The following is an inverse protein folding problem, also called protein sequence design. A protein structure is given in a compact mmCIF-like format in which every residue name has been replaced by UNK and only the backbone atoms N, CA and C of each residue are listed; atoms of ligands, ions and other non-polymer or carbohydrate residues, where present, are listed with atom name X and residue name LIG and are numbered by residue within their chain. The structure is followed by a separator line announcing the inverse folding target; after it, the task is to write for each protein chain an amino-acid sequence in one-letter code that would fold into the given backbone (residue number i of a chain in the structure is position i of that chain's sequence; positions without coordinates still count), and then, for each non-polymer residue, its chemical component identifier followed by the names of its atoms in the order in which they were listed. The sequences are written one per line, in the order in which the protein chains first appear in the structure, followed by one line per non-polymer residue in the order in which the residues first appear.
data_IF_132757105146
#
_entry.id   IF_132757105146
#
_cell.length_a   1.000
_cell.length_b   1.000
_cell.length_c   1.000
_cell.angle_alpha   90.00
_cell.angle_beta   90.00
_cell.angle_gamma   90.00
#
_symmetry.space_group_name_H-M   'P 1'
#
loop_
_entity.id
_entity.type
_entity.pdbx_description
1 polymer ?
#
# COMPACT_ATOMS: atom_id res chain seq x y z
N UNK A 1 -41.81 39.96 -75.42
CA UNK A 1 -41.29 38.35 -75.69
C UNK A 1 -42.46 37.28 -75.74
N UNK A 2 -43.27 37.24 -76.41
CA UNK A 2 -43.98 35.94 -76.59
C UNK A 2 -43.45 35.00 -76.31
N UNK A 3 -43.78 33.65 -75.09
CA UNK A 3 -43.10 32.60 -74.66
C UNK A 3 -43.89 31.75 -76.08
N UNK A 4 -42.96 31.34 -76.80
CA UNK A 4 -43.22 29.78 -77.56
C UNK A 4 -43.87 28.73 -76.54
N UNK A 5 -45.41 28.07 -77.42
CA UNK A 5 -45.86 26.90 -77.20
C UNK A 5 -45.14 25.88 -77.16
N UNK A 6 -45.41 24.78 -75.90
CA UNK A 6 -44.48 23.95 -75.68
C UNK A 6 -44.68 22.53 -77.01
N UNK A 7 -43.94 21.99 -77.41
CA UNK A 7 -44.07 21.21 -78.68
C UNK A 7 -44.96 19.79 -77.90
N UNK A 8 -45.49 19.02 -78.66
CA UNK A 8 -46.20 17.59 -78.54
C UNK A 8 -45.48 17.12 -78.28
N UNK A 9 -45.61 15.93 -76.69
CA UNK A 9 -44.03 15.28 -76.06
C UNK A 9 -43.02 16.03 -75.03
N UNK A 10 -43.03 17.19 -75.18
CA UNK A 10 -42.62 18.16 -74.48
C UNK A 10 -42.22 17.94 -73.15
N UNK A 11 -41.24 17.59 -72.91
CA UNK A 11 -40.97 17.36 -70.81
C UNK A 11 -40.13 18.51 -70.42
N UNK A 12 -40.58 18.86 -69.16
CA UNK A 12 -39.41 19.90 -68.43
C UNK A 12 -38.21 19.35 -68.18
N UNK A 13 -37.12 20.29 -68.93
CA UNK A 13 -35.77 19.92 -68.72
C UNK A 13 -35.58 20.37 -67.73
N UNK A 14 -34.39 19.81 -66.70
CA UNK A 14 -33.77 19.91 -65.37
C UNK A 14 -33.00 21.17 -65.44
N UNK A 15 -31.88 20.94 -66.72
CA UNK A 15 -31.10 21.74 -67.13
C UNK A 15 -32.07 23.72 -67.54
N UNK A 16 -31.37 25.23 -66.76
CA UNK A 16 -32.01 26.18 -67.73
C UNK A 16 -32.49 26.22 -68.99
N UNK A 17 -33.52 26.30 -69.20
CA UNK A 17 -34.44 26.77 -70.70
C UNK A 17 -34.78 27.71 -71.07
N UNK A 18 -34.48 28.24 -71.70
CA UNK A 18 -35.07 29.76 -72.34
C UNK A 18 -36.29 29.63 -73.49
N UNK A 19 -37.59 29.95 -72.91
CA UNK A 19 -38.62 29.44 -73.83
C UNK A 19 -38.95 31.10 -74.62
N UNK A 20 -37.93 31.47 -74.45
CA UNK A 20 -38.01 33.16 -75.70
C UNK A 20 -36.79 33.36 -76.68
N UNK A 21 -35.89 32.15 -77.03
CA UNK A 21 -34.89 31.70 -77.94
C UNK A 21 -35.41 31.43 -79.13
N UNK A 22 -35.42 32.47 -80.17
CA UNK A 22 -35.79 32.00 -81.56
C UNK A 22 -35.00 31.36 -82.56
N UNK A 23 -33.78 30.79 -81.64
CA UNK A 23 -32.74 30.28 -82.79
C UNK A 23 -33.03 28.88 -82.23
N UNK A 24 -33.46 28.28 -81.19
CA UNK A 24 -33.55 26.83 -80.21
C UNK A 24 -34.07 26.10 -81.66
N UNK A 25 -33.05 25.46 -82.29
CA UNK A 25 -33.89 24.11 -82.90
C UNK A 25 -33.71 22.87 -81.89
N UNK A 26 -33.86 22.55 -80.56
CA UNK A 26 -34.10 21.41 -80.14
C UNK A 26 -35.12 20.70 -80.81
N UNK A 27 -34.66 19.27 -80.46
CA UNK A 27 -35.84 18.26 -80.66
C UNK A 27 -36.94 18.23 -79.82
N UNK A 28 -38.24 18.07 -79.95
CA UNK A 28 -39.57 18.02 -79.04
C UNK A 28 -38.82 17.68 -77.77
N UNK A 29 -38.26 16.75 -77.80
CA UNK A 29 -38.31 15.80 -76.41
C UNK A 29 -36.96 15.94 -75.80
N UNK A 30 -35.88 17.10 -76.11
CA UNK A 30 -34.79 17.90 -75.74
C UNK A 30 -33.73 16.82 -76.23
N UNK A 31 -32.42 17.47 -75.44
CA UNK A 31 -31.22 16.79 -75.38
C UNK A 31 -30.95 15.70 -74.40
N UNK A 32 -30.66 14.23 -74.54
CA UNK A 32 -30.53 13.31 -73.52
C UNK A 32 -29.40 14.15 -72.66
N UNK A 33 -28.29 15.10 -72.52
CA UNK A 33 -27.85 15.06 -71.93
C UNK A 33 -28.72 16.08 -70.64
N UNK A 34 -29.49 17.14 -71.20
CA UNK A 34 -30.55 17.69 -70.04
C UNK A 34 -31.07 17.27 -69.32
N UNK A 35 -31.46 15.59 -69.09
CA UNK A 35 -32.08 14.46 -68.56
C UNK A 35 -31.04 14.12 -67.68
N UNK A 36 -30.23 13.51 -68.04
CA UNK A 36 -29.14 12.59 -67.75
C UNK A 36 -27.68 13.61 -67.04
N UNK A 37 -27.47 13.96 -66.06
CA UNK A 37 -26.55 14.71 -65.06
C UNK A 37 -25.53 13.57 -65.74
N UNK A 38 -23.88 13.99 -66.09
CA UNK A 38 -23.15 13.28 -66.56
C UNK A 38 -22.26 12.32 -64.83
N UNK A 39 -22.23 11.59 -64.38
CA UNK A 39 -21.65 11.37 -63.27
C UNK A 39 -22.25 10.65 -61.96
N UNK A 40 -24.37 10.90 -62.08
CA UNK A 40 -24.95 10.30 -61.69
C UNK A 40 -25.49 8.72 -62.39
N UNK A 41 -25.43 8.12 -62.91
CA UNK A 41 -25.21 6.55 -63.96
C UNK A 41 -25.43 5.62 -62.38
N UNK A 42 -26.11 4.93 -62.06
CA UNK A 42 -25.83 3.79 -61.93
C UNK A 42 -25.15 2.90 -62.04
N UNK A 43 -24.08 2.51 -61.94
CA UNK A 43 -23.70 1.29 -62.65
C UNK A 43 -24.19 0.11 -61.88
N UNK A 44 -25.47 -0.46 -63.18
CA UNK A 44 -26.13 -1.62 -62.85
C UNK A 44 -27.72 -1.55 -62.50
N UNK A 45 -28.12 -2.21 -61.60
CA UNK A 45 -29.52 -2.68 -61.50
C UNK A 45 -29.88 -1.52 -59.92
N UNK A 46 -29.67 -1.16 -59.50
CA UNK A 46 -29.25 -0.41 -58.41
C UNK A 46 -29.85 1.12 -58.29
N UNK A 47 -30.49 1.57 -57.94
CA UNK A 47 -31.40 3.08 -57.89
C UNK A 47 -29.75 4.44 -57.16
N UNK A 48 -28.77 3.63 -56.96
CA UNK A 48 -27.16 4.34 -55.61
C UNK A 48 -26.44 4.62 -56.43
N UNK A 49 -26.23 5.65 -56.95
CA UNK A 49 -24.22 5.68 -57.54
C UNK A 49 -23.75 5.08 -56.31
N UNK A 50 -23.00 4.07 -57.37
CA UNK A 50 -21.71 3.55 -56.18
C UNK A 50 -20.47 4.63 -55.52
N UNK A 51 -20.08 5.63 -55.88
CA UNK A 51 -19.42 6.65 -55.44
C UNK A 51 -20.14 7.88 -55.30
N UNK A 52 -19.94 8.42 -53.76
CA UNK A 52 -21.14 9.34 -53.52
C UNK A 52 -19.86 10.65 -54.21
N UNK A 53 -21.01 11.50 -54.37
CA UNK A 53 -20.51 12.76 -55.24
C UNK A 53 -19.09 13.72 -53.71
N UNK A 54 -18.79 14.70 -54.24
CA UNK A 54 -17.49 15.31 -53.11
C UNK A 54 -18.85 16.01 -52.37
N UNK A 55 -19.63 16.80 -52.35
CA UNK A 55 -20.59 16.99 -51.55
C UNK A 55 -21.43 16.07 -50.55
N UNK A 56 -21.37 14.87 -50.74
CA UNK A 56 -22.10 13.43 -50.05
C UNK A 56 -20.91 13.37 -49.16
N UNK A 57 -19.35 12.95 -49.14
CA UNK A 57 -18.56 12.94 -48.72
C UNK A 57 -18.13 13.89 -47.66
N UNK A 58 -18.52 15.60 -47.55
CA UNK A 58 -18.58 16.31 -46.93
C UNK A 58 -19.70 16.32 -46.22
N UNK A 59 -20.92 16.20 -46.53
CA UNK A 59 -21.80 16.24 -45.49
C UNK A 59 -21.63 15.35 -44.56
N UNK A 60 -21.36 13.70 -44.82
CA UNK A 60 -20.85 12.52 -44.01
C UNK A 60 -19.66 12.71 -43.36
N UNK A 61 -18.31 13.15 -44.15
CA UNK A 61 -17.41 13.50 -42.86
C UNK A 61 -18.05 14.61 -41.64
N UNK A 62 -18.71 15.25 -41.99
CA UNK A 62 -19.07 16.41 -41.23
C UNK A 62 -20.29 15.81 -39.78
N UNK A 63 -21.22 15.34 -40.52
CA UNK A 63 -22.42 14.13 -39.79
C UNK A 63 -21.14 13.07 -38.83
N UNK A 64 -20.02 12.38 -39.47
CA UNK A 64 -19.03 11.79 -38.25
C UNK A 64 -18.27 12.36 -37.61
N UNK A 65 -17.74 13.80 -38.07
CA UNK A 65 -17.27 14.57 -36.91
C UNK A 65 -18.38 15.16 -36.43
N UNK A 66 -19.15 14.69 -35.82
CA UNK A 66 -20.17 15.18 -34.81
C UNK A 66 -20.21 16.82 -34.43
N UNK A 67 -20.06 17.40 -35.78
CA UNK A 67 -20.08 19.02 -35.70
C UNK A 67 -21.84 19.48 -35.05
N UNK A 68 -21.83 19.27 -34.30
CA UNK A 68 -23.12 20.48 -33.28
C UNK A 68 -22.14 21.87 -33.60
N UNK A 69 -22.93 22.67 -33.77
CA UNK A 69 -22.37 24.26 -34.26
C UNK A 69 -22.04 24.70 -32.75
N UNK A 70 -20.76 24.79 -32.48
CA UNK A 70 -20.40 25.03 -31.14
C UNK A 70 -21.10 26.88 -30.44
N UNK A 71 -21.41 27.27 -29.93
CA UNK A 71 -21.93 27.94 -29.24
C UNK A 71 -20.87 29.28 -29.50
N UNK A 72 -20.55 30.71 -29.70
CA UNK A 72 -19.95 31.54 -29.58
C UNK A 72 -19.60 31.81 -28.41
N UNK A 73 -17.99 31.86 -27.94
CA UNK A 73 -17.44 32.09 -26.76
C UNK A 73 -17.64 33.71 -26.74
N UNK A 74 -18.38 34.09 -25.16
CA UNK A 74 -18.64 35.49 -24.63
C UNK A 74 -17.45 36.29 -24.36
N UNK A 75 -16.16 35.82 -23.90
CA UNK A 75 -15.12 36.08 -23.11
C UNK A 75 -14.18 35.90 -24.64
N UNK A 76 -14.11 35.64 -25.66
CA UNK A 76 -12.73 35.55 -26.76
C UNK A 76 -13.34 36.09 -27.87
N UNK A 77 -13.78 36.82 -28.45
CA UNK A 77 -15.04 37.25 -29.81
C UNK A 77 -13.83 36.82 -30.78
N UNK A 78 -14.92 35.60 -31.85
CA UNK A 78 -13.82 34.98 -32.85
C UNK A 78 -13.67 33.65 -32.38
N UNK A 79 -13.80 33.06 -31.47
CA UNK A 79 -13.67 31.75 -30.86
C UNK A 79 -14.73 30.85 -30.94
N UNK A 80 -14.86 29.38 -30.70
CA UNK A 80 -15.82 29.16 -30.01
C UNK A 80 -15.66 28.34 -29.00
N UNK A 81 -17.02 28.14 -27.82
CA UNK A 81 -16.73 27.29 -26.89
C UNK A 81 -15.77 26.47 -27.33
N UNK A 82 -14.99 25.84 -26.19
CA UNK A 82 -14.39 24.82 -26.37
C UNK A 82 -15.34 23.78 -25.41
N UNK A 83 -15.73 22.97 -25.58
CA UNK A 83 -16.49 21.91 -24.71
C UNK A 83 -15.09 20.98 -23.77
N UNK A 84 -14.97 21.50 -22.82
CA UNK A 84 -14.15 20.77 -22.00
C UNK A 84 -15.18 19.08 -21.35
N UNK A 85 -13.88 18.61 -20.90
CA UNK A 85 -15.03 17.04 -20.97
C UNK A 85 -14.89 17.38 -19.27
N UNK A 86 -16.34 17.21 -18.58
CA UNK A 86 -16.55 17.68 -17.56
C UNK A 86 -16.31 16.30 -16.90
N UNK A 87 -15.48 15.85 -15.77
CA UNK A 87 -15.36 14.60 -15.12
C UNK A 87 -16.02 14.88 -13.58
N UNK A 88 -17.47 14.64 -13.74
CA UNK A 88 -18.75 14.43 -13.12
C UNK A 88 -18.20 13.26 -11.84
N UNK A 89 -17.43 12.72 -11.86
CA UNK A 89 -16.68 11.96 -11.16
C UNK A 89 -15.90 12.69 -10.00
N UNK A 90 -14.93 13.38 -10.64
CA UNK A 90 -14.07 14.37 -9.97
C UNK A 90 -13.78 14.27 -8.33
N UNK A 91 -15.11 15.13 -7.94
CA UNK A 91 -15.25 15.18 -6.44
C UNK A 91 -15.73 13.91 -5.86
N UNK A 92 -15.43 12.97 -6.35
CA UNK A 92 -16.07 11.55 -5.55
C UNK A 92 -14.49 10.87 -5.49
N UNK A 93 -13.79 10.86 -6.33
CA UNK A 93 -12.61 10.79 -6.51
C UNK A 93 -11.35 11.30 -6.08
N UNK A 94 -11.65 12.12 -5.76
CA UNK A 94 -10.66 13.11 -4.67
C UNK A 94 -11.33 13.19 -2.87
N UNK A 95 -12.48 12.89 -2.97
CA UNK A 95 -12.86 12.15 -1.73
C UNK A 95 -12.98 11.27 -1.71
N UNK A 96 -12.56 10.09 -2.48
CA UNK A 96 -12.37 9.15 -1.91
C UNK A 96 -10.78 8.35 -1.83
N UNK A 97 -10.07 9.22 -2.40
CA UNK A 97 -8.54 9.53 -2.03
C UNK A 97 -8.32 9.89 -0.15
N UNK A 98 -8.87 10.90 -0.28
CA UNK A 98 -8.81 11.81 1.16
C UNK A 98 -9.63 10.37 2.24
N UNK A 99 -10.34 10.33 2.15
CA UNK A 99 -11.15 9.10 2.89
C UNK A 99 -10.08 7.72 3.08
N UNK A 100 -9.50 7.16 1.79
CA UNK A 100 -8.67 6.11 1.70
C UNK A 100 -7.33 6.22 2.83
N UNK A 101 -7.03 7.65 2.55
CA UNK A 101 -5.59 8.27 3.04
C UNK A 101 -5.82 8.55 4.61
N UNK A 102 -6.92 8.75 5.26
CA UNK A 102 -7.25 9.51 6.26
C UNK A 102 -7.99 7.42 7.31
N UNK A 103 -8.34 6.34 6.31
CA UNK A 103 -8.77 5.56 6.93
C UNK A 103 -7.67 4.56 7.35
N UNK A 104 -6.53 4.65 6.47
CA UNK A 104 -5.02 4.17 6.69
C UNK A 104 -4.84 4.12 7.47
N UNK A 105 -4.38 5.79 7.68
CA UNK A 105 -3.71 6.81 8.88
C UNK A 105 -4.19 6.53 9.81
N UNK A 106 -5.43 6.16 9.91
CA UNK A 106 -5.89 5.64 11.11
C UNK A 106 -5.33 4.35 11.65
N UNK A 107 -5.96 3.24 10.89
CA UNK A 107 -5.36 1.89 10.97
C UNK A 107 -3.94 1.63 11.75
N UNK A 108 -2.74 2.50 11.10
CA UNK A 108 -1.86 2.63 11.59
C UNK A 108 -1.42 3.03 12.49
N UNK A 109 -2.23 4.39 12.78
CA UNK A 109 -2.26 4.83 14.35
C UNK A 109 -2.66 4.06 16.00
N UNK A 110 -3.60 3.50 14.59
CA UNK A 110 -4.59 2.24 15.87
C UNK A 110 -3.51 1.51 16.24
N UNK A 111 -2.65 0.57 15.56
CA UNK A 111 -2.19 -0.27 15.69
C UNK A 111 -0.70 -0.01 16.32
N UNK A 112 -0.24 1.21 16.35
CA UNK A 112 0.90 1.59 16.61
C UNK A 112 0.95 1.98 18.42
N UNK A 113 0.15 2.90 18.29
CA UNK A 113 -0.29 3.40 19.88
C UNK A 113 -1.24 2.32 20.65
N UNK A 114 -2.40 2.53 19.80
CA UNK A 114 -3.58 1.22 20.70
C UNK A 114 -3.30 -0.13 21.01
N UNK A 115 -2.86 -0.98 19.97
CA UNK A 115 -2.80 -1.97 19.68
C UNK A 115 -1.44 -2.78 20.26
N UNK A 116 -0.33 -2.55 20.06
CA UNK A 116 0.92 -2.63 20.74
C UNK A 116 0.69 -2.91 22.14
N UNK A 117 0.07 -1.50 22.82
CA UNK A 117 0.19 -1.55 24.56
C UNK A 117 -0.55 -2.09 24.76
N UNK A 118 -1.43 -3.10 24.69
CA UNK A 118 -2.40 -3.33 25.24
C UNK A 118 -2.40 -4.43 26.56
N UNK A 119 -1.30 -4.12 27.16
CA UNK A 119 -1.09 -5.02 28.11
C UNK A 119 -1.41 -4.67 29.74
N UNK A 120 -1.96 -3.71 29.79
CA UNK A 120 -2.52 -3.58 30.99
C UNK A 120 -1.83 -2.59 32.25
N UNK A 121 -0.36 -2.84 31.31
CA UNK A 121 0.55 -2.08 32.70
C UNK A 121 1.10 -0.62 32.45
N UNK A 122 1.69 -0.15 33.05
CA UNK A 122 1.64 1.28 32.95
C UNK A 122 2.86 1.92 32.01
N UNK A 123 2.49 2.46 30.97
CA UNK A 123 3.61 2.76 30.17
C UNK A 123 3.14 3.96 29.50
N UNK A 124 4.57 5.34 28.74
CA UNK A 124 4.24 6.39 28.35
C UNK A 124 2.80 6.71 27.31
N UNK A 125 2.57 5.33 27.11
CA UNK A 125 1.35 5.16 26.37
C UNK A 125 -0.10 4.70 27.21
N UNK A 126 0.08 4.48 28.32
CA UNK A 126 -1.09 4.01 28.86
C UNK A 126 -1.94 4.85 28.73
N UNK A 127 -2.06 6.37 28.95
CA UNK A 127 -3.11 7.32 28.80
C UNK A 127 -3.73 7.26 27.72
N UNK A 128 -3.36 7.38 26.62
CA UNK A 128 -3.81 6.76 25.14
C UNK A 128 -5.24 5.77 25.10
N UNK A 129 -4.20 4.39 26.02
CA UNK A 129 -5.56 3.14 26.12
C UNK A 129 -6.54 3.17 26.81
N UNK A 130 -5.94 3.83 28.25
CA UNK A 130 -7.14 4.32 29.19
C UNK A 130 -8.39 5.49 28.40
N UNK A 131 -7.60 6.45 28.04
CA UNK A 131 -8.70 7.12 27.03
C UNK A 131 -9.75 6.63 26.50
N UNK A 132 -9.04 5.08 25.29
CA UNK A 132 -9.78 4.48 24.15
C UNK A 132 -11.35 3.67 25.21
N UNK A 133 -10.86 2.99 26.53
CA UNK A 133 -11.10 2.51 27.36
C UNK A 133 -12.57 2.85 28.18
N UNK A 134 -12.22 4.18 28.29
CA UNK A 134 -13.39 5.29 28.70
C UNK A 134 -14.20 5.56 28.00
N UNK A 135 -13.64 6.06 26.28
CA UNK A 135 -14.60 6.04 25.11
C UNK A 135 -15.64 4.68 25.19
N UNK A 136 -14.84 4.22 25.51
CA UNK A 136 -15.42 2.53 25.21
C UNK A 136 -16.82 2.41 26.10
N UNK A 137 -16.28 2.30 27.32
CA UNK A 137 -17.58 2.28 28.35
C UNK A 137 -18.39 3.27 28.48
N UNK A 138 -18.03 4.65 27.82
CA UNK A 138 -19.17 5.54 27.12
C UNK A 138 -20.18 5.36 26.26
N UNK A 139 -19.40 4.55 24.92
CA UNK A 139 -20.13 4.51 23.65
C UNK A 139 -21.01 3.56 24.09
N UNK A 140 -20.47 2.11 24.45
CA UNK A 140 -21.06 0.79 24.40
C UNK A 140 -21.41 0.22 25.66
N UNK A 141 -21.03 0.91 26.62
CA UNK A 141 -22.14 0.87 28.20
C UNK A 141 -21.25 -0.69 28.71
N UNK A 142 -20.00 -0.74 27.89
CA UNK A 142 -19.39 -2.23 29.15
C UNK A 142 -18.42 -2.14 28.57
N UNK A 143 -17.41 -2.51 29.45
CA UNK A 143 -15.75 -2.99 29.62
C UNK A 143 -16.01 -4.80 29.24
N UNK A 144 -14.85 -5.43 29.08
CA UNK A 144 -14.76 -6.51 29.71
C UNK A 144 -14.00 -6.69 31.18
N UNK A 145 -13.92 -7.48 32.29
CA UNK A 145 -14.07 -7.99 33.05
C UNK A 145 -12.03 -7.16 33.49
N UNK A 146 -10.88 -7.70 32.50
CA UNK A 146 -9.74 -7.38 32.71
C UNK A 146 -9.62 -5.80 31.82
N UNK A 147 -10.37 -5.43 30.95
CA UNK A 147 -10.00 -3.49 30.45
C UNK A 147 -11.01 -3.26 31.65
N UNK A 148 -12.03 -3.76 32.18
CA UNK A 148 -12.52 -2.57 33.23
C UNK A 148 -11.29 -2.59 34.84
N UNK A 149 -10.75 -3.93 35.33
CA UNK A 149 -9.19 -3.60 35.57
C UNK A 149 -7.87 -2.83 35.09
N UNK A 150 -8.29 -2.81 33.85
CA UNK A 150 -7.19 -2.18 33.65
C UNK A 150 -7.10 -0.78 33.43
N UNK A 151 -8.62 -0.25 33.32
CA UNK A 151 -9.00 1.48 33.40
C UNK A 151 -8.95 1.39 34.80
N UNK A 152 -9.92 1.12 35.90
CA UNK A 152 -9.56 1.07 37.22
C UNK A 152 -8.24 1.03 38.59
N UNK A 153 -7.66 0.06 37.88
CA UNK A 153 -6.94 -0.89 38.92
C UNK A 153 -5.68 -1.28 37.66
N UNK A 154 -4.93 -0.29 37.58
CA UNK A 154 -3.55 -0.38 36.68
C UNK A 154 -2.66 -1.41 36.91
N UNK A 155 -2.22 -1.96 36.47
CA UNK A 155 -0.90 -2.84 36.94
C UNK A 155 0.28 -2.13 37.08
N UNK A 156 0.79 -1.96 38.62
CA UNK A 156 2.08 -0.85 38.34
C UNK A 156 2.96 -1.48 37.69
N UNK A 157 4.17 -1.14 37.04
CA UNK A 157 5.18 -1.74 36.32
C UNK A 157 5.70 -2.34 37.13
N UNK A 158 5.84 -3.76 36.89
CA UNK A 158 6.80 -4.47 37.18
C UNK A 158 8.08 -4.10 36.48
N UNK A 159 8.68 -3.04 37.02
CA UNK A 159 10.32 -2.93 37.07
C UNK A 159 10.55 -4.26 36.54
N UNK A 160 10.74 -4.81 35.85
CA UNK A 160 11.94 -5.89 35.40
C UNK A 160 13.47 -4.96 34.99
N UNK A 161 14.03 -5.32 36.34
CA UNK A 161 15.61 -5.04 36.76
C UNK A 161 15.99 -6.29 35.71
N UNK A 162 16.35 -5.80 34.82
CA UNK A 162 17.20 -6.46 33.92
C UNK A 162 18.57 -6.65 34.53
N UNK A 163 18.76 -7.60 34.80
CA UNK A 163 19.81 -8.05 35.63
C UNK A 163 21.19 -7.11 34.96
N UNK A 164 21.03 -6.30 36.01
CA UNK A 164 22.92 -5.48 35.56
C UNK A 164 23.81 -6.16 35.95
N UNK A 165 24.55 -6.09 35.19
CA UNK A 165 26.31 -6.82 35.81
C UNK A 165 26.30 -6.76 36.69
N UNK A 166 26.86 -7.69 37.86
CA UNK A 166 27.36 -7.28 39.14
C UNK A 166 28.61 -6.12 39.22
N UNK A 167 29.55 -5.71 37.71
CA UNK A 167 30.02 -4.85 38.09
C UNK A 167 30.04 -3.56 38.00
N UNK A 168 28.28 -2.95 37.91
CA UNK A 168 27.97 -1.92 38.08
C UNK A 168 27.11 -1.22 39.25
N UNK A 169 28.43 -0.98 40.53
CA UNK A 169 27.75 -1.10 41.56
C UNK A 169 26.54 0.03 41.87
N UNK A 170 26.06 -0.70 42.61
CA UNK A 170 24.40 -0.28 43.00
C UNK A 170 24.84 0.28 44.50
N UNK A 171 25.00 1.57 44.91
CA UNK A 171 25.12 2.20 45.85
C UNK A 171 24.20 1.46 46.97
N UNK A 172 24.53 1.28 48.13
CA UNK A 172 23.45 0.30 49.71
C UNK A 172 21.93 1.33 49.67
N UNK A 173 22.44 2.93 49.55
CA UNK A 173 20.88 3.47 49.84
C UNK A 173 19.47 3.28 48.72
N UNK A 174 19.94 2.51 47.61
CA UNK A 174 19.61 2.09 46.82
C UNK A 174 18.80 0.75 46.45
N UNK A 175 19.23 -0.06 47.39
CA UNK A 175 19.07 -1.33 46.89
C UNK A 175 17.73 -1.45 48.44
N UNK A 176 16.49 -2.30 47.51
CA UNK A 176 15.23 -2.19 48.00
C UNK A 176 15.44 -3.63 48.78
N UNK A 177 16.09 -4.57 48.62
CA UNK A 177 16.01 -5.38 49.67
C UNK A 177 17.28 -5.58 51.00
N UNK A 178 16.97 -4.82 51.99
CA UNK A 178 18.17 -4.52 53.11
C UNK A 178 17.80 -6.00 53.96
N UNK A 179 18.86 -6.62 53.83
CA UNK A 179 18.95 -8.29 54.19
C UNK A 179 18.88 -7.98 55.99
N UNK A 180 17.75 -8.54 56.20
CA UNK A 180 16.88 -8.88 57.32
C UNK A 180 17.40 -10.30 58.01
N UNK A 181 17.05 -10.37 59.06
CA UNK A 181 16.89 -12.54 59.68
C UNK A 181 16.00 -13.36 59.26
N UNK A 182 15.06 -12.66 58.49
CA UNK A 182 13.29 -12.86 57.83
C UNK A 182 13.76 -13.00 56.19
N UNK A 183 14.77 -12.14 55.96
CA UNK A 183 14.55 -11.81 54.06
C UNK A 183 16.32 -12.12 53.84
N UNK A 184 16.39 -13.24 53.08
CA UNK A 184 17.79 -13.39 52.85
C UNK A 184 17.70 -12.98 51.37
N UNK A 185 19.10 -12.42 50.76
CA UNK A 185 19.22 -11.99 49.57
C UNK A 185 19.32 -13.53 48.93
N UNK A 186 19.39 -13.47 48.02
CA UNK A 186 19.77 -14.29 46.58
C UNK A 186 21.29 -14.27 46.28
N UNK A 187 22.07 -15.31 46.41
CA UNK A 187 23.63 -15.41 45.99
C UNK A 187 23.60 -14.45 44.27
N UNK A 188 24.38 -13.87 44.75
CA UNK A 188 24.72 -12.81 43.27
C UNK A 188 26.21 -13.54 42.81
N UNK A 189 26.19 -13.49 41.23
CA UNK A 189 27.69 -14.21 40.81
C UNK A 189 28.63 -13.83 41.63
N UNK A 190 28.98 -12.86 42.51
CA UNK A 190 30.06 -13.33 43.27
C UNK A 190 30.07 -13.73 44.38
N UNK A 191 29.26 -14.43 45.11
CA UNK A 191 29.02 -14.99 45.77
C UNK A 191 29.45 -16.71 45.20
N UNK A 192 28.84 -16.88 44.44
CA UNK A 192 29.57 -17.83 43.15
C UNK A 192 30.71 -18.46 43.22
N UNK A 193 31.76 -16.76 42.38
CA UNK A 193 32.33 -16.63 42.15
C UNK A 193 33.86 -17.49 43.18
N UNK A 194 33.11 -16.60 44.79
CA UNK A 194 34.16 -16.72 45.68
C UNK A 194 33.85 -18.33 46.08
N UNK A 195 32.58 -18.75 46.16
CA UNK A 195 32.53 -20.40 46.60
C UNK A 195 33.31 -21.28 45.75
N UNK A 196 33.06 -21.07 44.23
CA UNK A 196 34.21 -21.59 43.63
C UNK A 196 36.03 -22.02 43.83
N UNK A 197 36.32 -20.57 44.30
CA UNK A 197 37.40 -20.37 44.95
C UNK A 197 37.95 -20.86 46.00
N UNK A 198 36.72 -20.80 47.17
CA UNK A 198 37.04 -21.89 48.75
C UNK A 198 37.29 -23.08 48.28
N UNK A 199 36.46 -23.63 46.89
CA UNK A 199 36.30 -25.03 46.87
C UNK A 199 37.55 -25.28 46.06
N UNK A 200 38.15 -24.38 45.07
CA UNK A 200 39.35 -24.82 44.59
C UNK A 200 40.08 -24.68 45.48
N UNK A 201 40.73 -24.01 46.80
CA UNK A 201 41.54 -23.85 47.61
C UNK A 201 41.36 -25.20 48.43
N UNK A 202 40.23 -25.99 48.92
CA UNK A 202 40.02 -27.35 49.48
C UNK A 202 40.59 -28.38 48.74
N UNK A 203 39.88 -28.62 47.13
CA UNK A 203 40.53 -29.68 46.62
C UNK A 203 42.03 -29.24 46.23
N UNK A 204 42.85 -28.20 46.19
CA UNK A 204 44.53 -28.20 46.08
C UNK A 204 44.95 -28.50 47.94
N UNK A 205 44.36 -28.57 49.08
CA UNK A 205 44.48 -28.58 50.03
C UNK A 205 44.68 -30.69 50.37
N UNK A 206 43.81 -30.91 50.04
CA UNK A 206 43.09 -32.51 50.16
C UNK A 206 44.52 -33.07 48.86
N UNK A 207 44.65 -32.80 47.71
CA UNK A 207 45.35 -32.93 46.78
C UNK A 207 46.44 -33.21 47.15
N UNK A 208 47.37 -32.40 48.03
CA UNK A 208 48.35 -32.07 48.37
C UNK A 208 48.60 -32.96 49.63
N UNK A 209 47.55 -33.28 51.24
CA UNK A 209 47.55 -34.29 51.69
C UNK A 209 47.95 -35.54 51.71
N UNK A 210 46.97 -35.95 50.07
CA UNK A 210 47.22 -37.44 49.63
C UNK A 210 48.38 -37.45 48.82
N UNK A 211 48.99 -36.59 48.33
CA UNK A 211 50.17 -36.44 48.03
C UNK A 211 51.33 -36.77 49.15
N UNK A 212 51.04 -36.57 50.30
CA UNK A 212 52.21 -36.76 51.61
C UNK A 212 51.95 -37.92 52.07
N UNK A 213 50.66 -38.18 52.13
CA UNK A 213 50.19 -39.78 52.66
C UNK A 213 51.05 -40.42 51.34
N UNK A 214 50.99 -40.95 50.10
CA UNK A 214 51.47 -41.33 48.93
C UNK A 214 52.73 -41.21 49.31
N UNK A 215 53.85 -40.27 49.69
CA UNK A 215 55.20 -40.48 49.62
C UNK A 215 55.87 -40.83 50.81
N UNK A 216 54.77 -40.87 51.76
CA UNK A 216 54.82 -41.48 53.57
C UNK A 216 54.83 -43.00 53.20
N UNK A 217 53.81 -43.46 52.30
CA UNK A 217 53.13 -44.43 52.45
C UNK A 217 54.65 -45.56 50.95
N UNK A 218 54.77 -44.77 50.62
CA UNK A 218 56.30 -45.05 49.65
C UNK A 218 57.71 -45.50 50.50
N UNK A 219 57.82 -44.32 51.44
CA UNK A 219 58.59 -44.66 52.12
C UNK A 219 58.70 -45.68 53.13
N UNK A 220 57.77 -45.90 53.82
CA UNK A 220 57.41 -46.98 54.55
C UNK A 220 57.63 -48.52 53.89
N UNK A 221 56.98 -48.89 52.74
CA UNK A 221 56.85 -49.85 51.67
C UNK A 221 58.14 -49.86 50.78
N UNK A 222 59.46 -49.11 51.22
CA UNK A 222 60.62 -49.33 50.53
C UNK A 222 60.37 -49.48 49.17
N UNK A 223 59.89 -49.45 48.08
CA UNK A 223 59.78 -49.49 46.57
C UNK A 223 59.39 -48.35 45.74
N UNK A 224 61.32 -47.91 45.30
CA UNK A 224 61.57 -46.86 44.02
C UNK A 224 60.88 -47.47 43.03
N UNK A 225 59.69 -47.07 43.52
CA UNK A 225 59.17 -47.52 41.45
C UNK A 225 59.54 -46.35 40.69
N UNK A 226 60.48 -46.52 39.96
CA UNK A 226 60.77 -45.56 38.47
C UNK A 226 59.48 -45.52 37.44
N UNK A 227 59.41 -44.80 37.05
CA UNK A 227 57.70 -44.23 36.41
C UNK A 227 58.11 -45.23 35.40
N UNK A 228 57.53 -46.10 35.33
CA UNK A 228 57.35 -46.68 33.72
C UNK A 228 56.60 -45.75 32.79
N UNK A 229 57.61 -45.51 31.93
CA UNK A 229 57.16 -44.50 30.55
C UNK A 229 55.89 -45.22 29.68
N UNK A 230 54.92 -44.33 29.47
CA UNK A 230 53.45 -44.92 29.20
C UNK A 230 53.58 -44.47 27.59
N UNK A 231 53.82 -45.95 26.78
CA UNK A 231 54.38 -45.65 24.85
C UNK A 231 52.84 -45.13 24.71
N UNK A 232 52.65 -43.68 24.29
CA UNK A 232 51.93 -42.94 23.75
C UNK A 232 51.54 -43.85 22.51
N UNK A 233 49.99 -44.54 22.94
CA UNK A 233 49.56 -45.28 21.31
C UNK A 233 48.91 -44.29 21.00
N UNK A 234 49.01 -43.18 19.36
CA UNK A 234 48.56 -42.93 18.63
C UNK A 234 47.84 -43.46 18.00
N UNK A 235 46.19 -42.93 17.99
CA UNK A 235 44.90 -43.78 17.32
C UNK A 235 44.97 -42.38 16.24
N UNK A 236 45.11 -42.61 14.52
CA UNK A 236 44.75 -41.47 13.96
C UNK A 236 42.85 -42.28 14.05
N UNK A 237 41.71 -41.83 14.28
CA UNK A 237 40.73 -41.77 13.40
C UNK A 237 39.39 -40.67 14.04
#
# INVERSE_FOLDING_TARGET
MSRRPNPPGWTPPKAPYNPYDPDDARPAAGYPSEFKIPGNSPSGFSSLPRNPTQYKKVNETMKRLNYTPRPASQLYPGQYKVLRKVNTSQKVQVGSRWFASLLGGSIIVYFSFFYRWNDGKENVFSDFYRARLQLKERIFGGLSQQEYDDLYHPQQNKVIIKKVRDAEYIPDDMRRNVESDLAMNKPSDRHFLEAERIRQDQEEVMLRELNEHRKYAMEMLGTEDQPQKSKKKWWLF
#
